data_IF_341666757460
#
_entry.id   IF_341666757460
#
_cell.length_a   1.000
_cell.length_b   1.000
_cell.length_c   1.000
_cell.angle_alpha   90.00
_cell.angle_beta   90.00
_cell.angle_gamma   90.00
#
_symmetry.space_group_name_H-M   'P 1'
#
loop_
_entity.id
_entity.type
_entity.pdbx_description
1 polymer ?
#
# COMPACT_ATOMS: atom_id res chain seq x y z
N UNK A 1 -8.46 4.82 -6.67
CA UNK A 1 -7.48 5.78 -5.32
C UNK A 1 -7.41 6.81 -5.28
N UNK A 2 -5.92 6.81 -6.43
CA UNK A 2 -5.17 7.99 -6.65
C UNK A 2 -5.85 9.43 -6.91
N UNK A 3 -6.93 9.65 -7.93
CA UNK A 3 -7.13 10.94 -8.00
C UNK A 3 -8.58 11.31 -6.62
N UNK A 4 -8.88 10.29 -5.51
CA UNK A 4 -9.84 10.49 -4.77
C UNK A 4 -8.84 11.26 -3.76
N UNK A 5 -7.82 10.48 -3.46
CA UNK A 5 -6.31 10.87 -2.57
C UNK A 5 -5.71 12.29 -2.80
N UNK A 6 -5.84 12.76 -4.49
CA UNK A 6 -5.31 14.21 -4.54
C UNK A 6 -6.46 14.89 -4.48
N UNK A 7 -7.56 14.18 -4.36
CA UNK A 7 -8.86 15.47 -4.39
C UNK A 7 -8.65 16.27 -3.05
N UNK A 8 -8.31 14.65 -1.97
CA UNK A 8 -8.31 14.90 -0.55
C UNK A 8 -7.17 15.87 -0.26
N UNK A 9 -5.96 15.53 -0.78
CA UNK A 9 -4.88 16.47 -0.51
C UNK A 9 -5.14 17.43 -1.27
N UNK A 10 -5.75 18.20 -2.34
CA UNK A 10 -5.83 19.64 -2.61
C UNK A 10 -6.97 20.07 -1.77
N UNK A 11 -7.98 19.85 -1.18
CA UNK A 11 -8.88 20.24 -0.23
C UNK A 11 -8.27 21.22 1.25
N UNK A 12 -9.05 21.99 1.52
CA UNK A 12 -9.06 22.63 2.59
C UNK A 12 -8.99 21.69 4.01
N UNK A 13 -9.54 20.43 3.69
CA UNK A 13 -9.78 19.18 5.02
C UNK A 13 -7.98 18.86 5.49
N UNK A 14 -7.28 18.73 4.55
CA UNK A 14 -5.55 18.76 4.38
C UNK A 14 -5.13 19.32 4.44
N UNK A 15 -5.36 20.71 5.14
CA UNK A 15 -4.36 21.74 5.48
C UNK A 15 -3.79 21.92 6.39
N UNK A 16 -3.68 20.58 7.27
CA UNK A 16 -2.59 20.68 8.48
C UNK A 16 -1.29 19.73 7.97
N UNK A 17 -1.74 18.86 6.66
CA UNK A 17 -0.94 17.99 5.91
C UNK A 17 -0.12 18.67 4.97
N UNK A 18 1.62 18.40 4.61
CA UNK A 18 2.42 19.41 4.08
C UNK A 18 3.97 18.81 4.62
N UNK A 19 4.50 18.64 3.06
CA UNK A 19 5.74 17.67 3.04
C UNK A 19 5.74 16.27 3.49
N UNK A 20 4.64 15.61 3.62
CA UNK A 20 3.99 14.15 3.40
C UNK A 20 4.28 13.22 1.81
N UNK A 21 4.82 12.65 1.82
CA UNK A 21 4.92 11.52 0.76
C UNK A 21 3.98 10.40 0.87
N UNK A 22 2.81 10.78 0.07
CA UNK A 22 1.73 9.41 0.98
C UNK A 22 1.42 8.38 -0.42
N UNK A 23 1.68 7.57 -0.25
CA UNK A 23 1.87 6.27 -1.17
C UNK A 23 0.27 5.64 -1.06
N UNK A 24 -0.05 5.56 -2.89
CA UNK A 24 -1.06 4.95 -2.89
C UNK A 24 -1.36 3.87 -4.05
N UNK A 25 -0.82 3.08 -3.39
CA UNK A 25 -0.27 1.49 -4.64
C UNK A 25 -0.88 0.29 -3.51
N UNK A 26 -1.96 0.28 -3.05
CA UNK A 26 -2.21 -0.75 -2.30
C UNK A 26 -1.28 -1.45 -1.15
N UNK A 27 -0.80 -0.58 -0.72
CA UNK A 27 0.33 -0.75 0.83
C UNK A 27 1.20 -1.79 0.10
N UNK A 28 1.97 -1.75 -0.88
CA UNK A 28 2.94 -2.65 -1.95
C UNK A 28 4.04 -1.80 -0.98
N UNK A 29 4.61 -0.65 -0.95
CA UNK A 29 5.52 0.16 -0.65
C UNK A 29 5.83 -0.18 1.20
N UNK A 30 4.54 -1.12 2.10
CA UNK A 30 5.21 -1.22 3.14
C UNK A 30 5.36 -2.85 3.29
N UNK A 31 5.61 -3.70 2.06
CA UNK A 31 5.71 -5.25 1.99
C UNK A 31 7.63 -5.15 2.13
N UNK A 32 7.81 -6.39 2.95
CA UNK A 32 9.09 -6.31 2.82
C UNK A 32 9.65 -7.41 2.09
N UNK A 33 8.97 -8.23 1.71
CA UNK A 33 9.44 -9.99 0.67
C UNK A 33 7.86 -9.70 -0.34
N UNK A 34 8.58 -9.71 -1.61
CA UNK A 34 7.99 -10.44 -2.97
C UNK A 34 7.32 -12.01 -2.79
N UNK A 35 5.91 -12.19 -2.42
CA UNK A 35 4.98 -13.34 -2.35
C UNK A 35 5.41 -14.55 -3.36
N UNK A 36 6.10 -14.29 -4.56
CA UNK A 36 6.31 -14.37 -5.42
C UNK A 36 7.51 -15.18 -5.36
N UNK A 37 8.65 -14.75 -4.82
CA UNK A 37 10.04 -15.31 -4.33
C UNK A 37 10.18 -16.64 -4.62
N UNK A 38 11.11 -17.35 -5.34
CA UNK A 38 11.09 -18.54 -5.32
C UNK A 38 11.65 -19.38 -4.23
N UNK A 39 12.44 -18.42 -3.31
CA UNK A 39 12.66 -18.96 -2.35
C UNK A 39 11.89 -19.47 -1.32
N UNK A 40 10.03 -18.75 -1.63
CA UNK A 40 8.98 -19.07 -0.78
C UNK A 40 8.25 -19.75 -1.90
N UNK A 41 9.12 -20.72 -2.54
CA UNK A 41 8.18 -21.46 -3.18
C UNK A 41 7.18 -23.36 -2.70
N UNK A 42 8.18 -23.39 -1.57
CA UNK A 42 7.51 -24.41 -0.14
C UNK A 42 7.02 -23.84 1.24
N UNK A 43 7.11 -22.56 1.21
CA UNK A 43 6.49 -21.83 1.97
C UNK A 43 4.33 -21.73 2.01
N UNK A 44 3.87 -22.13 2.46
CA UNK A 44 2.59 -21.59 1.95
C UNK A 44 1.97 -20.35 2.20
N UNK A 45 1.55 -20.14 0.59
CA UNK A 45 0.80 -18.62 0.28
C UNK A 45 0.14 -18.32 1.49
N UNK A 46 -0.04 -17.19 2.02
CA UNK A 46 -0.67 -17.24 3.48
C UNK A 46 -2.01 -16.34 3.43
N UNK A 47 -2.10 -16.09 1.87
CA UNK A 47 -3.56 -15.93 1.48
C UNK A 47 -4.21 -17.25 1.14
N UNK A 48 -3.95 -18.85 1.37
CA UNK A 48 -4.83 -19.88 1.08
C UNK A 48 -5.13 -20.54 2.44
N UNK A 49 -4.46 -19.62 3.27
CA UNK A 49 -5.21 -20.14 5.39
C UNK A 49 -6.16 -19.36 5.37
N UNK A 50 -7.23 -18.50 4.36
CA UNK A 50 -8.23 -18.40 4.74
C UNK A 50 -8.51 -17.73 6.13
N UNK A 51 -8.37 -16.70 6.89
CA UNK A 51 -8.53 -15.69 7.97
C UNK A 51 -9.51 -14.33 7.44
#
# INVERSE_FOLDING_TARGET
EVGNVAAFLASPMASAMTGNVVYVDNGLHAMGVGVDSPVFSNAGNPKSEGI
#
